data_IF_799485019604
#
_entry.id   IF_799485019604
#
_cell.length_a   1.000
_cell.length_b   1.000
_cell.length_c   1.000
_cell.angle_alpha   90.00
_cell.angle_beta   90.00
_cell.angle_gamma   90.00
#
_symmetry.space_group_name_H-M   'P 1'
#
loop_
_entity.id
_entity.type
_entity.pdbx_description
1 polymer ?
#
# COMPACT_ATOMS: atom_id res chain seq x y z
N UNK A 1 -6.30 17.20 7.26
CA UNK A 1 -6.62 16.59 6.06
C UNK A 1 -7.91 16.29 6.35
N UNK A 2 -8.77 17.05 5.56
CA UNK A 2 -10.47 16.59 5.29
C UNK A 2 -10.33 15.22 4.58
N UNK A 3 -11.67 14.30 5.29
CA UNK A 3 -11.35 13.00 3.97
C UNK A 3 -13.63 13.26 4.32
N UNK A 4 -14.21 12.78 3.12
CA UNK A 4 -15.42 12.38 2.76
C UNK A 4 -15.57 11.14 2.21
N UNK A 5 -16.35 10.42 2.35
CA UNK A 5 -16.57 8.94 1.88
C UNK A 5 -17.72 9.15 1.03
N UNK A 6 -17.89 8.87 -0.26
CA UNK A 6 -19.45 9.14 -0.77
C UNK A 6 -19.87 7.96 -1.82
N UNK A 7 -21.00 7.22 -2.08
CA UNK A 7 -20.96 6.38 -2.81
C UNK A 7 -21.13 7.15 -4.07
N UNK A 8 -21.67 7.98 -4.51
CA UNK A 8 -21.38 9.55 -5.85
C UNK A 8 -20.02 10.33 -5.64
N UNK A 9 -19.22 9.71 -6.25
CA UNK A 9 -17.71 10.98 -6.20
C UNK A 9 -18.10 12.31 -6.44
N UNK A 10 -19.45 12.53 -7.56
CA UNK A 10 -19.85 13.68 -8.12
C UNK A 10 -20.80 14.42 -6.50
N UNK A 11 -21.34 13.38 -6.05
CA UNK A 11 -21.96 14.28 -4.74
C UNK A 11 -20.82 14.58 -3.71
N UNK A 12 -19.90 13.64 -3.47
CA UNK A 12 -18.83 13.99 -2.19
C UNK A 12 -17.80 15.29 -2.92
N UNK A 13 -17.64 15.30 -4.08
CA UNK A 13 -16.87 16.81 -4.61
C UNK A 13 -17.66 18.10 -4.78
N UNK A 14 -18.97 17.84 -4.77
CA UNK A 14 -19.91 19.02 -4.65
C UNK A 14 -19.77 19.79 -3.07
N UNK A 15 -20.38 18.54 -2.21
CA UNK A 15 -19.61 18.66 -1.08
C UNK A 15 -18.76 19.54 -0.44
N UNK A 16 -17.54 18.52 -0.78
CA UNK A 16 -16.31 18.83 -0.37
C UNK A 16 -15.93 20.38 -0.87
N UNK A 17 -16.68 20.86 -2.36
CA UNK A 17 -16.09 22.58 -2.83
C UNK A 17 -17.07 23.46 -2.12
N UNK A 18 -18.28 22.86 -1.80
CA UNK A 18 -19.53 23.88 -0.68
C UNK A 18 -19.03 23.88 0.09
N UNK A 19 -18.30 23.13 1.09
CA UNK A 19 -17.60 23.33 2.52
C UNK A 19 -16.08 23.71 2.89
N UNK A 20 -15.83 23.80 1.51
CA UNK A 20 -14.14 24.44 1.63
C UNK A 20 -14.09 26.39 1.46
N UNK A 21 -13.30 26.98 2.29
CA UNK A 21 -13.66 28.30 1.81
C UNK A 21 -12.45 28.70 1.84
N UNK A 22 -11.50 27.62 0.60
CA UNK A 22 -10.26 28.29 0.31
C UNK A 22 -9.79 27.52 -1.04
N UNK A 23 -8.77 27.98 -1.67
CA UNK A 23 -8.52 27.13 -2.89
C UNK A 23 -7.69 26.03 -2.29
N UNK A 24 -8.36 24.57 -2.56
CA UNK A 24 -8.35 23.18 -2.27
C UNK A 24 -7.66 22.48 -3.12
N UNK A 25 -6.82 21.69 -3.17
CA UNK A 25 -6.73 20.45 -4.01
C UNK A 25 -7.37 18.85 -3.23
N UNK A 26 -8.33 18.85 -4.15
CA UNK A 26 -9.35 16.90 -3.92
C UNK A 26 -8.31 16.08 -4.67
N UNK A 27 -7.98 15.16 -3.73
CA UNK A 27 -7.36 13.70 -3.81
C UNK A 27 -8.51 13.07 -3.84
N UNK A 28 -8.91 11.94 -5.44
CA UNK A 28 -9.50 10.98 -5.40
C UNK A 28 -8.75 9.29 -5.22
N UNK A 29 -8.89 9.17 -4.60
CA UNK A 29 -8.80 7.71 -4.22
C UNK A 29 -9.53 6.27 -5.06
N UNK A 30 -8.69 5.54 -5.36
CA UNK A 30 -9.14 4.37 -6.40
C UNK A 30 -10.15 4.77 -7.62
N UNK A 31 -9.93 6.15 -8.02
CA UNK A 31 -10.89 6.85 -9.26
C UNK A 31 -10.47 6.91 -10.94
N UNK A 32 -10.12 6.00 -10.76
CA UNK A 32 -9.04 6.48 -12.28
C UNK A 32 -9.98 5.49 -13.34
N UNK A 33 -10.90 4.83 -12.83
CA UNK A 33 -12.29 3.87 -13.72
C UNK A 33 -13.13 5.34 -13.45
N UNK A 34 -13.85 6.03 -12.56
CA UNK A 34 -14.70 6.99 -12.65
C UNK A 34 -14.78 8.48 -13.76
N UNK A 35 -14.82 7.76 -14.99
CA UNK A 35 -15.33 8.85 -15.98
C UNK A 35 -15.75 9.98 -16.22
N UNK A 36 -16.99 10.13 -14.73
CA UNK A 36 -17.87 11.10 -14.62
C UNK A 36 -17.08 12.34 -14.17
N UNK A 37 -15.87 12.23 -13.44
CA UNK A 37 -15.57 13.26 -12.92
C UNK A 37 -14.13 13.81 -13.80
N UNK A 38 -13.82 15.05 -14.75
CA UNK A 38 -12.80 15.53 -15.35
C UNK A 38 -11.81 16.05 -14.59
N UNK A 39 -10.80 15.41 -14.62
CA UNK A 39 -9.44 15.78 -13.35
C UNK A 39 -8.45 16.35 -14.07
N UNK A 40 -8.13 17.45 -13.18
CA UNK A 40 -6.87 18.61 -13.69
C UNK A 40 -5.67 17.04 -14.21
N UNK A 41 -4.99 16.21 -13.13
CA UNK A 41 -4.42 15.35 -12.97
C UNK A 41 -4.64 14.12 -12.51
N UNK A 42 -3.88 13.08 -13.88
CA UNK A 42 -4.19 11.74 -13.49
C UNK A 42 -3.20 10.81 -13.08
N UNK A 43 -3.25 10.56 -12.51
CA UNK A 43 -1.94 9.20 -11.86
C UNK A 43 -2.46 7.56 -11.96
N UNK A 44 -2.00 7.19 -12.54
CA UNK A 44 -2.11 5.52 -12.54
C UNK A 44 -1.00 4.67 -11.94
N UNK A 45 -2.07 3.98 -10.80
CA UNK A 45 -0.90 2.78 -10.16
C UNK A 45 -0.57 1.63 -10.64
N UNK A 46 0.51 1.01 -11.13
CA UNK A 46 0.52 -0.14 -11.42
C UNK A 46 1.80 -1.19 -10.66
N UNK A 47 1.97 -1.72 -10.14
CA UNK A 47 3.08 -2.92 -9.17
C UNK A 47 3.79 -3.46 -10.32
N UNK A 48 5.15 -3.65 -9.68
CA UNK A 48 6.76 -3.88 -10.52
C UNK A 48 6.23 -5.57 -10.63
N UNK A 49 5.54 -6.09 -9.88
CA UNK A 49 5.74 -7.72 -9.82
C UNK A 49 4.14 -8.37 -10.98
N UNK A 50 3.04 -7.19 -10.65
CA UNK A 50 1.56 -7.63 -11.32
C UNK A 50 1.48 -6.35 -12.07
N UNK A 51 2.20 -6.12 -13.29
CA UNK A 51 1.91 -5.12 -13.74
C UNK A 51 0.48 -4.80 -14.61
N UNK A 52 -0.30 -3.93 -14.78
CA UNK A 52 -1.57 -4.08 -15.51
C UNK A 52 -1.66 -4.35 -17.24
N UNK A 53 -0.20 -4.19 -17.85
CA UNK A 53 0.07 -4.76 -19.20
C UNK A 53 0.09 -6.48 -19.53
N UNK A 54 0.19 -6.68 -17.77
CA UNK A 54 0.47 -8.45 -17.91
C UNK A 54 -0.80 -8.78 -17.75
N UNK A 55 -1.93 -8.10 -16.66
CA UNK A 55 -2.99 -8.48 -16.10
C UNK A 55 -4.21 -9.03 -17.40
N UNK A 56 -5.49 -9.30 -17.21
CA UNK A 56 -6.67 -9.27 -18.30
C UNK A 56 -7.83 -8.85 -17.25
N UNK A 57 -8.76 -8.43 -18.28
CA UNK A 57 -10.39 -7.93 -17.54
C UNK A 57 -10.42 -8.82 -16.58
N UNK A 58 -11.14 -8.42 -15.77
CA UNK A 58 -12.48 -9.98 -15.21
C UNK A 58 -13.17 -10.65 -15.55
N UNK A 59 -13.64 -11.54 -15.77
CA UNK A 59 -12.83 -12.51 -14.55
C UNK A 59 -11.80 -13.32 -14.69
N UNK A 60 -11.01 -13.37 -15.89
CA UNK A 60 -9.84 -13.58 -16.21
C UNK A 60 -8.46 -13.11 -15.79
N UNK A 61 -8.84 -12.12 -14.76
CA UNK A 61 -7.62 -11.52 -14.47
C UNK A 61 -7.95 -10.57 -13.08
N UNK A 62 -7.41 -9.24 -13.43
CA UNK A 62 -7.59 -8.64 -12.02
C UNK A 62 -7.83 -6.75 -12.13
N UNK A 63 -8.08 -6.43 -13.56
CA UNK A 63 -8.15 -5.55 -14.71
C UNK A 63 -9.89 -4.98 -14.83
N UNK A 64 -10.04 -4.29 -13.93
CA UNK A 64 -11.28 -3.37 -14.03
C UNK A 64 -11.67 -2.95 -15.47
N UNK A 65 -10.74 -2.41 -16.37
CA UNK A 65 -10.96 -1.92 -17.56
C UNK A 65 -9.90 -2.08 -18.57
N UNK A 66 -9.98 -2.15 -19.71
CA UNK A 66 -9.16 -2.62 -20.76
C UNK A 66 -8.16 -1.77 -20.42
N UNK A 67 -6.94 -2.69 -21.03
CA UNK A 67 -5.05 -1.77 -20.70
C UNK A 67 -5.22 -0.59 -21.58
N UNK A 68 -5.75 -0.37 -22.77
CA UNK A 68 -5.66 0.95 -22.96
C UNK A 68 -6.13 2.26 -22.42
N UNK A 69 -7.16 1.96 -21.37
CA UNK A 69 -7.12 2.94 -20.52
C UNK A 69 -6.22 3.76 -19.85
N UNK A 70 -4.76 3.08 -19.65
CA UNK A 70 -3.70 3.85 -19.33
C UNK A 70 -3.48 4.78 -19.96
N UNK A 71 -3.61 5.19 -20.97
CA UNK A 71 -3.73 6.66 -22.24
C UNK A 71 -4.30 7.96 -21.43
N UNK A 72 -5.30 7.79 -20.58
CA UNK A 72 -5.99 8.88 -19.68
C UNK A 72 -5.43 9.11 -18.80
N UNK A 73 -3.85 8.74 -18.20
CA UNK A 73 -3.46 8.94 -16.91
C UNK A 73 -1.99 10.00 -17.74
N UNK A 74 -2.17 10.75 -16.78
CA UNK A 74 -0.90 12.22 -16.84
C UNK A 74 0.28 11.13 -16.54
N UNK A 75 1.00 10.78 -15.78
CA UNK A 75 1.34 9.74 -14.74
C UNK A 75 1.39 8.82 -14.69
N UNK A 76 2.11 7.94 -14.84
CA UNK A 76 1.98 6.34 -14.12
C UNK A 76 3.28 6.48 -13.23
N UNK A 77 2.51 5.20 -12.05
CA UNK A 77 3.77 5.15 -11.29
C UNK A 77 4.51 3.56 -11.42
N UNK A 78 5.06 3.24 -11.38
CA UNK A 78 5.74 1.32 -11.01
C UNK A 78 5.84 1.67 -9.79
N UNK A 79 4.74 1.24 -8.74
CA UNK A 79 5.20 0.47 -7.45
C UNK A 79 5.49 -0.41 -7.03
N UNK A 80 6.29 -0.81 -6.09
CA UNK A 80 7.13 -1.49 -5.45
C UNK A 80 7.93 -2.25 -6.02
N UNK A 81 8.93 -1.29 -6.36
CA UNK A 81 10.23 -1.66 -7.26
C UNK A 81 11.21 -2.31 -6.70
N UNK A 82 12.17 -2.91 -7.03
CA UNK A 82 13.17 -3.04 -5.79
C UNK A 82 13.94 -1.50 -5.83
N UNK A 83 14.48 -1.75 -4.61
CA UNK A 83 15.37 0.14 -4.42
C UNK A 83 16.37 0.01 -5.06
N UNK A 84 17.08 -1.08 -6.02
CA UNK A 84 18.22 -0.92 -6.63
C UNK A 84 18.00 -1.00 -8.58
N UNK A 85 16.57 -0.61 -8.74
CA UNK A 85 16.27 -1.26 -10.07
C UNK A 85 17.23 -0.83 -11.56
N UNK A 86 17.73 -1.35 -12.26
CA UNK A 86 18.73 -1.15 -13.23
C UNK A 86 17.98 -0.63 -14.45
N UNK A 87 18.75 -0.06 -14.98
CA UNK A 87 18.51 0.39 -16.36
C UNK A 87 17.52 -0.31 -17.41
N UNK A 88 18.41 -1.51 -17.54
CA UNK A 88 17.32 -2.47 -18.47
C UNK A 88 16.64 -3.14 -17.68
N UNK A 89 15.64 -3.13 -16.22
CA UNK A 89 14.60 -3.68 -15.89
C UNK A 89 13.41 -2.24 -16.28
N UNK A 90 13.85 -0.76 -16.04
CA UNK A 90 13.39 0.35 -16.27
C UNK A 90 12.89 0.37 -17.21
N UNK A 91 13.93 -0.03 -18.26
CA UNK A 91 13.66 0.20 -19.67
C UNK A 91 12.51 -0.65 -20.46
N UNK A 92 12.64 -1.85 -19.86
CA UNK A 92 11.42 -3.12 -19.90
C UNK A 92 10.22 -2.50 -19.52
N UNK A 93 10.22 -1.82 -18.63
CA UNK A 93 9.13 -1.32 -18.34
C UNK A 93 8.51 -0.09 -19.46
N UNK A 94 9.12 0.63 -19.60
CA UNK A 94 9.10 1.68 -20.75
C UNK A 94 8.37 1.23 -21.97
N UNK A 95 9.46 0.26 -22.52
CA UNK A 95 8.83 -0.33 -23.86
C UNK A 95 7.38 -1.28 -23.80
N UNK A 96 7.16 -1.93 -22.77
CA UNK A 96 6.14 -2.33 -22.36
C UNK A 96 4.81 -1.45 -22.38
N UNK A 97 4.69 -0.36 -21.59
CA UNK A 97 3.58 0.37 -21.32
C UNK A 97 3.73 1.24 -22.24
N UNK A 98 4.63 2.23 -23.54
CA UNK A 98 4.73 2.64 -24.29
C UNK A 98 3.99 4.01 -24.41
N UNK A 99 4.47 4.77 -23.02
CA UNK A 99 3.97 6.22 -22.82
C UNK A 99 3.42 6.86 -23.97
N UNK A 100 2.64 7.72 -23.87
CA UNK A 100 2.50 8.93 -24.66
C UNK A 100 3.81 9.82 -24.21
N UNK A 101 3.79 11.01 -25.28
CA UNK A 101 4.85 11.90 -25.15
C UNK A 101 4.62 12.95 -24.01
N UNK A 102 3.26 13.10 -23.59
CA UNK A 102 3.52 13.87 -22.94
C UNK A 102 3.13 13.08 -21.70
N UNK A 103 3.11 11.67 -21.29
CA UNK A 103 2.51 11.01 -19.95
C UNK A 103 4.39 11.04 -19.68
N UNK A 104 4.63 11.08 -18.06
CA UNK A 104 5.26 10.43 -17.14
C UNK A 104 5.84 9.06 -16.68
N UNK A 105 6.75 8.64 -16.23
CA UNK A 105 6.47 7.42 -16.09
C UNK A 105 7.53 7.72 -14.90
N UNK A 106 7.05 7.00 -13.37
CA UNK A 106 7.64 7.17 -12.27
C UNK A 106 8.03 5.64 -11.52
N UNK A 107 9.12 5.41 -10.92
CA UNK A 107 9.77 4.00 -10.47
C UNK A 107 9.44 4.97 -8.72
N UNK A 108 8.34 3.61 -8.07
CA UNK A 108 8.98 3.83 -6.55
C UNK A 108 8.82 2.45 -5.92
N UNK A 109 10.01 2.40 -4.63
CA UNK A 109 10.11 1.39 -4.20
C UNK A 109 9.47 1.74 -2.49
N UNK A 110 9.41 0.80 -1.81
CA UNK A 110 9.06 0.22 -0.48
C UNK A 110 10.20 0.56 0.37
N UNK A 111 10.45 1.81 1.46
CA UNK A 111 11.40 1.60 2.33
C UNK A 111 10.75 1.22 3.59
N UNK A 112 10.99 0.30 4.54
CA UNK A 112 10.82 0.12 5.94
C UNK A 112 11.55 0.77 6.65
N UNK A 113 10.91 1.47 7.69
CA UNK A 113 11.30 2.01 8.69
C UNK A 113 12.54 1.20 9.48
N UNK A 114 13.82 1.54 10.25
CA UNK A 114 14.82 0.95 10.61
C UNK A 114 14.04 0.95 12.75
N UNK A 115 12.67 1.28 12.61
CA UNK A 115 12.05 1.42 14.19
C UNK A 115 10.94 0.73 13.91
N UNK A 116 10.13 0.18 14.49
CA UNK A 116 8.75 -0.50 14.86
C UNK A 116 8.29 0.51 16.05
N UNK A 117 6.77 0.81 15.93
CA UNK A 117 6.20 1.50 17.12
C UNK A 117 5.04 1.13 17.35
N UNK A 118 4.51 1.28 18.36
CA UNK A 118 3.43 1.05 19.14
C UNK A 118 2.65 2.39 19.91
N UNK A 119 1.48 2.37 20.35
CA UNK A 119 0.72 3.79 21.21
C UNK A 119 1.58 4.40 22.15
N UNK A 120 2.82 3.69 22.74
CA UNK A 120 3.58 4.13 23.73
C UNK A 120 5.18 4.20 23.61
N UNK A 121 5.69 3.42 22.54
CA UNK A 121 6.97 3.76 22.22
C UNK A 121 7.28 2.93 21.17
N UNK A 122 8.87 3.50 20.73
CA UNK A 122 9.28 3.58 19.63
C UNK A 122 10.59 2.22 19.73
N UNK A 123 11.01 1.64 19.35
CA UNK A 123 11.75 0.26 19.08
C UNK A 123 12.75 0.51 17.75
N UNK A 124 14.07 0.45 18.19
CA UNK A 124 14.72 0.09 16.58
C UNK A 124 14.63 -1.64 16.44
N UNK A 125 14.55 -1.90 15.06
CA UNK A 125 14.15 -3.32 14.38
C UNK A 125 15.41 -4.44 15.00
N UNK A 126 16.26 -3.69 15.38
CA UNK A 126 17.13 -4.51 16.09
C UNK A 126 16.82 -5.30 17.17
N UNK A 127 15.65 -4.64 17.70
CA UNK A 127 15.30 -5.51 19.10
C UNK A 127 15.09 -6.71 18.64
N UNK A 128 14.33 -7.00 17.19
CA UNK A 128 13.88 -8.22 17.16
C UNK A 128 14.31 -9.33 16.43
N UNK A 129 15.78 -8.70 16.59
CA UNK A 129 17.13 -9.87 16.74
C UNK A 129 17.16 -10.97 17.98
N UNK A 130 16.55 -10.33 18.81
CA UNK A 130 16.89 -11.02 20.34
C UNK A 130 15.95 -12.18 20.74
N UNK A 131 14.97 -12.29 20.24
CA UNK A 131 13.64 -12.82 20.02
C UNK A 131 12.64 -13.15 19.67
N UNK A 132 12.56 -14.76 18.86
CA UNK A 132 11.21 -14.63 17.87
C UNK A 132 10.10 -14.16 18.21
N UNK A 133 9.57 -13.16 17.37
CA UNK A 133 8.00 -12.90 17.39
C UNK A 133 6.98 -13.54 16.13
N UNK A 134 5.64 -12.68 16.09
CA UNK A 134 4.56 -13.38 15.50
C UNK A 134 4.32 -12.41 14.36
N UNK A 135 4.62 -12.24 13.27
CA UNK A 135 4.00 -11.60 12.34
C UNK A 135 3.36 -11.89 11.99
N UNK A 136 1.71 -10.71 11.91
CA UNK A 136 0.27 -10.90 11.73
C UNK A 136 0.62 -9.35 10.71
N UNK A 137 -0.19 -10.09 8.95
CA UNK A 137 -0.44 -9.76 8.37
C UNK A 137 -1.94 -9.79 7.05
N UNK A 138 -2.43 -8.61 7.18
CA UNK A 138 -3.90 -8.46 6.55
C UNK A 138 -3.81 -7.70 4.95
N UNK A 139 -2.70 -7.85 4.18
CA UNK A 139 -2.50 -7.24 3.19
C UNK A 139 -2.47 -8.28 1.68
N UNK A 140 -3.04 -7.52 0.85
CA UNK A 140 -3.41 -8.29 -0.55
C UNK A 140 -1.79 -9.09 -1.01
N UNK A 141 -0.10 -8.15 -0.81
CA UNK A 141 1.03 -9.10 -0.80
C UNK A 141 2.16 -8.25 0.16
N UNK A 142 2.35 -9.22 0.96
CA UNK A 142 2.96 -9.58 2.16
C UNK A 142 4.55 -9.75 1.79
N UNK A 143 4.86 -10.22 0.15
CA UNK A 143 6.54 -10.83 0.44
C UNK A 143 7.25 -9.76 0.31
N UNK A 144 6.78 -8.53 0.00
CA UNK A 144 7.75 -7.32 0.30
C UNK A 144 7.97 -7.11 1.91
N UNK A 145 7.41 -7.15 2.62
CA UNK A 145 7.16 -7.01 3.83
C UNK A 145 8.28 -8.35 4.78
N UNK A 146 7.96 -9.98 4.17
CA UNK A 146 8.79 -10.88 4.63
C UNK A 146 10.19 -11.11 3.78
N UNK A 147 10.22 -10.23 3.06
CA UNK A 147 11.60 -10.67 2.53
C UNK A 147 12.57 -9.19 2.99
N UNK A 148 11.83 -8.23 3.43
CA UNK A 148 12.34 -7.26 4.31
C UNK A 148 13.20 -8.01 5.64
N UNK A 149 12.22 -8.71 6.34
CA UNK A 149 12.16 -9.29 7.79
C UNK A 149 12.93 -10.84 7.24
N UNK A 150 13.33 -11.37 6.12
CA UNK A 150 13.80 -12.59 6.50
C UNK A 150 15.07 -12.82 7.36
N UNK A 151 15.93 -11.89 7.68
CA UNK A 151 16.86 -11.88 8.53
C UNK A 151 16.87 -11.93 10.06
N UNK A 152 15.57 -12.51 10.35
CA UNK A 152 14.93 -12.50 11.82
C UNK A 152 14.15 -13.52 11.37
N UNK A 153 13.95 -13.73 13.15
CA UNK A 153 13.24 -15.01 13.18
C UNK A 153 11.86 -14.80 13.17
N UNK A 154 11.07 -15.39 13.03
CA UNK A 154 9.52 -14.75 13.14
C UNK A 154 8.32 -15.89 12.71
N UNK A 155 7.18 -16.34 13.33
CA UNK A 155 6.42 -16.92 12.64
C UNK A 155 5.45 -16.19 12.32
N UNK A 156 4.54 -16.55 11.09
CA UNK A 156 3.94 -16.24 10.18
C UNK A 156 2.24 -16.56 10.39
N UNK A 157 1.32 -15.15 10.20
CA UNK A 157 -0.12 -15.48 10.56
C UNK A 157 -0.64 -14.62 9.32
N UNK A 158 -1.15 -14.90 8.14
CA UNK A 158 -1.62 -13.95 7.35
C UNK A 158 -3.25 -14.23 6.89
N UNK A 159 -3.67 -13.20 6.69
CA UNK A 159 -4.78 -12.85 6.47
C UNK A 159 -5.54 -12.41 5.35
N UNK A 160 -6.62 -12.47 4.64
CA UNK A 160 -6.89 -11.86 3.68
C UNK A 160 -6.46 -10.22 3.58
N UNK A 161 -6.51 -10.01 2.52
CA UNK A 161 -6.38 -8.11 2.06
C UNK A 161 -8.20 -7.79 2.60
N UNK A 162 -7.92 -6.73 3.28
CA UNK A 162 -9.09 -5.81 3.92
C UNK A 162 -9.32 -6.77 5.15
N UNK A 163 -9.24 -8.04 5.62
CA UNK A 163 -9.39 -8.11 6.93
C UNK A 163 -10.09 -7.85 8.22
N UNK A 164 -11.41 -7.99 7.89
CA UNK A 164 -11.96 -7.50 9.23
C UNK A 164 -11.88 -8.38 10.85
N UNK A 165 -10.91 -8.00 11.92
CA UNK A 165 -10.75 -8.78 12.72
C UNK A 165 -11.55 -9.41 13.63
N UNK A 166 -12.12 -10.57 13.87
CA UNK A 166 -13.06 -10.81 14.45
C UNK A 166 -12.61 -11.21 16.01
N UNK A 167 -13.32 -11.34 16.96
CA UNK A 167 -12.86 -12.16 18.76
C UNK A 167 -12.28 -13.32 18.40
N UNK A 168 -12.64 -14.14 17.13
CA UNK A 168 -11.71 -15.42 17.02
C UNK A 168 -10.15 -15.25 16.66
N UNK A 169 -10.49 -14.35 15.47
CA UNK A 169 -8.80 -14.01 14.94
C UNK A 169 -7.77 -13.84 16.30
N UNK A 170 -8.93 -12.90 16.99
CA UNK A 170 -7.86 -12.05 18.00
C UNK A 170 -7.36 -13.18 18.79
N UNK A 171 -8.52 -14.46 19.57
CA UNK A 171 -7.66 -15.42 20.34
C UNK A 171 -6.88 -15.96 19.63
N UNK A 172 -7.07 -16.91 18.16
CA UNK A 172 -5.85 -17.24 17.20
C UNK A 172 -4.65 -16.54 17.59
N UNK A 173 -4.50 -15.36 17.27
CA UNK A 173 -3.44 -14.32 17.08
C UNK A 173 -2.52 -14.64 18.85
N UNK A 174 -3.23 -14.16 19.28
CA UNK A 174 -2.76 -14.20 20.79
C UNK A 174 -2.27 -15.64 21.26
N UNK A 175 -2.67 -16.45 21.23
CA UNK A 175 -2.67 -18.09 21.10
C UNK A 175 -1.12 -18.19 20.67
N UNK A 176 -1.51 -17.68 19.48
CA UNK A 176 0.10 -18.28 18.14
C UNK A 176 0.95 -17.37 19.00
N UNK A 177 1.06 -16.34 19.32
CA UNK A 177 1.80 -15.07 19.74
C UNK A 177 2.57 -15.91 21.07
N UNK A 178 1.81 -16.81 21.95
CA UNK A 178 2.75 -17.30 23.06
C UNK A 178 3.21 -16.04 24.41
N UNK A 179 2.75 -14.44 24.09
CA UNK A 179 3.31 -14.10 24.47
C UNK A 179 4.37 -13.49 24.06
N UNK A 180 5.00 -13.73 22.88
CA UNK A 180 6.07 -12.89 22.16
C UNK A 180 5.34 -11.54 21.42
N UNK A 181 6.02 -10.43 20.62
CA UNK A 181 6.02 -9.85 20.37
C UNK A 181 5.19 -9.57 19.23
N UNK A 182 4.15 -9.08 18.82
CA UNK A 182 3.33 -9.11 17.54
C UNK A 182 3.89 -8.05 16.33
N UNK A 183 3.99 -8.24 15.38
CA UNK A 183 4.63 -7.45 14.43
C UNK A 183 3.47 -7.02 13.45
N UNK A 184 2.93 -5.50 12.89
CA UNK A 184 2.21 -6.27 12.02
C UNK A 184 2.44 -4.93 11.13
N UNK A 185 1.38 -4.24 9.93
CA UNK A 185 1.95 -3.38 8.97
C UNK A 185 0.53 -2.11 9.94
N UNK A 186 0.86 -1.32 9.39
CA UNK A 186 0.62 0.41 9.69
C UNK A 186 -1.25 -0.18 9.86
N UNK A 187 -1.56 -0.38 8.54
CA UNK A 187 -3.13 -0.76 8.41
C UNK A 187 -3.77 -1.46 9.06
N UNK A 188 -3.10 -2.74 9.41
CA UNK A 188 -3.55 -3.50 10.25
C UNK A 188 -3.12 -2.94 11.62
N UNK A 189 -2.44 -2.32 12.17
CA UNK A 189 -2.30 -1.81 13.69
C UNK A 189 -3.77 -1.47 13.86
N UNK A 190 -4.13 0.13 13.08
CA UNK A 190 -5.16 0.55 13.35
C UNK A 190 -6.10 -0.21 13.77
N UNK A 191 -6.27 -1.05 13.10
CA UNK A 191 -7.82 -2.29 13.39
C UNK A 191 -7.51 -3.47 14.86
N UNK A 192 -6.37 -4.16 15.17
CA UNK A 192 -5.65 -4.92 15.80
C UNK A 192 -5.13 -3.84 17.39
N UNK A 193 -5.01 -2.94 17.20
CA UNK A 193 -4.75 -1.56 18.49
C UNK A 193 -5.93 -1.77 19.31
N UNK A 194 -7.37 -1.31 18.37
CA UNK A 194 -8.95 -0.89 19.52
C UNK A 194 -8.83 -2.68 19.79
N UNK A 195 -8.54 -3.82 19.60
CA UNK A 195 -9.04 -5.22 20.33
C UNK A 195 -8.10 -5.40 21.17
N UNK A 196 -6.54 -5.07 20.54
CA UNK A 196 -5.42 -5.98 21.62
C UNK A 196 -5.20 -4.57 21.80
N UNK A 197 -5.52 -4.87 23.50
CA UNK A 197 -4.55 -3.71 24.42
C UNK A 197 -2.99 -4.32 24.60
N UNK A 198 -2.83 -4.75 24.02
CA UNK A 198 -1.61 -5.49 24.44
C UNK A 198 -0.26 -4.15 24.02
N UNK A 199 1.03 -3.84 24.93
CA UNK A 199 2.24 -2.95 25.07
C UNK A 199 3.28 -4.42 24.07
N UNK A 200 2.64 -5.31 23.61
CA UNK A 200 3.65 -6.13 22.94
C UNK A 200 3.08 -5.70 21.38
N UNK A 201 2.46 -5.52 20.94
CA UNK A 201 1.65 -5.13 19.74
C UNK A 201 2.21 -4.00 19.22
N UNK A 202 2.93 -3.59 17.54
CA UNK A 202 3.89 -2.82 17.11
C UNK A 202 3.60 -2.97 15.82
N UNK A 203 3.84 -2.08 14.81
CA UNK A 203 3.70 -1.93 13.30
C UNK A 203 5.16 -1.16 13.15
N UNK A 204 5.44 -1.64 11.75
CA UNK A 204 6.81 -1.45 11.09
C UNK A 204 6.17 0.01 10.12
N UNK A 205 6.53 1.07 10.29
CA UNK A 205 6.18 1.88 9.19
C UNK A 205 6.81 1.64 7.82
N UNK A 206 6.06 2.31 6.70
CA UNK A 206 6.76 2.19 5.73
C UNK A 206 6.15 3.44 4.83
N UNK A 207 7.37 4.16 3.90
CA UNK A 207 7.86 4.96 3.01
C UNK A 207 7.82 4.43 1.76
N UNK A 208 7.69 5.37 0.82
CA UNK A 208 7.46 5.56 -0.65
C UNK A 208 8.96 6.49 -1.00
N UNK A 209 10.11 5.33 -1.45
CA UNK A 209 10.67 6.39 -2.33
C UNK A 209 10.80 6.36 -3.78
N UNK A 210 11.05 7.59 -4.53
CA UNK A 210 11.67 7.78 -5.34
C UNK A 210 12.46 7.88 -5.86
N UNK A 211 13.21 7.85 -6.85
CA UNK A 211 14.86 8.01 -7.70
C UNK A 211 15.29 9.07 -7.52
N UNK A 212 15.60 10.02 -7.12
CA UNK A 212 16.26 11.31 -7.66
C UNK A 212 16.57 11.17 -9.26
N UNK A 213 15.72 11.90 -9.85
CA UNK A 213 17.03 12.53 -11.49
C UNK A 213 18.13 12.86 -10.94
N UNK A 214 19.14 12.17 -11.45
CA UNK A 214 20.03 12.96 -11.71
C UNK A 214 20.35 13.83 -12.57
#
# INVERSE_FOLDING_TARGET
>A
LRVVVAESRIKGMDYMIKTSDTESIYLLDDAFQHRSIFTGLSILLTTYRNPFFKDFILPYGNLRENKKGYKRANIIIVTKCPINMSLDQKSYFINKIKPKIDQKIFFSSIKYSDFIINKNETLPIKELEKEEFLLVSGIADSYHLRNHLKYLKFDYFDFSDHHNYSKNDLNKILDKSNGKLILTTEKDYVKLSVLIKSKSLFYIPIDFIFEKKE
#
